data_IF_811454167072
#
_entry.id   IF_811454167072
#
_cell.length_a   1.000
_cell.length_b   1.000
_cell.length_c   1.000
_cell.angle_alpha   90.00
_cell.angle_beta   90.00
_cell.angle_gamma   90.00
#
_symmetry.space_group_name_H-M   'P 1'
#
loop_
_entity.id
_entity.type
_entity.pdbx_description
1 polymer ?
#
# COMPACT_ATOMS: atom_id res chain seq x y z
N UNK A 1 3.82 19.64 9.92
CA UNK A 1 4.95 20.58 9.75
C UNK A 1 5.02 21.51 11.07
N UNK A 2 3.72 21.74 11.52
CA UNK A 2 3.56 22.42 12.73
C UNK A 2 4.39 22.05 14.17
N UNK A 3 4.32 20.69 14.41
CA UNK A 3 5.15 19.76 15.38
C UNK A 3 6.51 19.89 15.45
N UNK A 4 7.31 19.73 14.33
CA UNK A 4 8.85 19.64 13.88
C UNK A 4 9.33 21.16 13.60
N UNK A 5 8.82 22.30 12.98
CA UNK A 5 9.41 23.17 12.91
C UNK A 5 9.05 24.14 13.56
N UNK A 6 7.58 24.59 13.62
CA UNK A 6 7.13 25.64 14.30
C UNK A 6 7.63 25.68 15.56
N UNK A 7 7.21 24.24 16.23
CA UNK A 7 7.33 23.57 17.65
C UNK A 7 8.76 23.00 18.07
N UNK A 8 9.67 22.82 16.78
CA UNK A 8 11.39 22.78 17.23
C UNK A 8 11.12 21.46 17.85
N UNK A 9 10.16 20.24 17.73
CA UNK A 9 10.18 19.36 18.72
C UNK A 9 10.95 18.01 18.18
N UNK A 10 11.63 18.17 16.54
CA UNK A 10 12.34 16.87 16.02
C UNK A 10 11.62 15.61 16.16
N UNK A 11 12.05 14.96 16.18
CA UNK A 11 11.62 13.58 15.74
C UNK A 11 10.18 13.42 17.01
N UNK A 12 10.71 13.86 18.11
CA UNK A 12 9.20 13.95 19.13
C UNK A 12 7.95 14.68 18.24
N UNK A 13 8.14 15.68 17.86
CA UNK A 13 6.99 16.15 17.15
C UNK A 13 6.41 15.58 15.71
N UNK A 14 6.83 14.82 15.24
CA UNK A 14 6.71 14.14 14.30
C UNK A 14 6.38 12.97 14.88
N UNK A 15 6.78 12.02 15.72
CA UNK A 15 5.79 11.37 16.69
C UNK A 15 4.44 11.41 17.46
N UNK A 16 4.59 12.80 18.01
CA UNK A 16 3.46 13.77 18.30
C UNK A 16 2.15 13.64 16.98
N UNK A 17 3.03 14.32 15.92
CA UNK A 17 1.70 14.26 14.76
C UNK A 17 0.94 13.11 14.52
N UNK A 18 2.01 11.71 14.28
CA UNK A 18 1.41 10.84 14.01
C UNK A 18 -0.24 10.65 14.72
N UNK A 19 0.25 10.30 15.95
CA UNK A 19 -0.45 10.25 17.54
C UNK A 19 -1.93 10.95 17.48
N UNK A 20 -1.18 12.25 17.44
CA UNK A 20 -2.68 13.16 16.81
C UNK A 20 -3.46 12.74 15.56
N UNK A 21 -2.40 12.47 14.21
CA UNK A 21 -3.78 12.02 13.46
C UNK A 21 -4.50 10.44 13.78
N UNK A 22 -3.95 9.75 14.21
CA UNK A 22 -4.73 8.37 14.41
C UNK A 22 -5.88 8.80 15.84
N UNK A 23 -5.31 9.57 16.71
CA UNK A 23 -6.32 10.15 18.18
C UNK A 23 -8.05 10.44 16.90
N UNK A 24 -7.52 11.43 16.06
CA UNK A 24 -8.15 12.70 15.49
C UNK A 24 -9.32 11.23 14.73
N UNK A 25 -8.69 10.17 13.95
CA UNK A 25 -9.62 9.40 13.07
C UNK A 25 -10.30 8.23 13.99
N UNK A 26 -9.52 8.09 15.10
CA UNK A 26 -10.53 7.41 16.71
C UNK A 26 -11.54 8.27 17.24
N UNK A 27 -11.62 9.27 17.34
CA UNK A 27 -12.52 10.16 17.33
C UNK A 27 -13.73 10.23 16.33
N UNK A 28 -13.62 10.22 15.29
CA UNK A 28 -14.49 10.18 14.02
C UNK A 28 -14.79 9.69 13.91
N UNK A 29 -14.55 8.02 14.03
CA UNK A 29 -14.48 6.73 13.64
C UNK A 29 -16.17 6.32 15.13
N UNK A 30 -15.75 6.93 15.98
CA UNK A 30 -16.69 6.43 17.00
C UNK A 30 -17.38 7.54 17.06
N UNK A 31 -17.54 8.90 16.99
CA UNK A 31 -18.44 9.53 16.88
C UNK A 31 -19.81 9.46 15.97
N UNK A 32 -19.51 8.85 14.49
CA UNK A 32 -19.55 8.34 13.53
C UNK A 32 -20.83 6.73 13.83
N UNK A 33 -19.97 5.91 14.69
CA UNK A 33 -20.77 4.97 15.01
C UNK A 33 -22.28 5.32 16.16
N UNK A 34 -21.51 5.83 16.69
CA UNK A 34 -22.49 6.62 17.83
C UNK A 34 -23.74 7.09 17.26
N UNK A 35 -23.16 8.12 16.02
CA UNK A 35 -24.39 9.16 15.57
C UNK A 35 -25.45 8.04 14.64
N UNK A 36 -25.07 6.86 14.43
CA UNK A 36 -25.09 6.01 13.31
C UNK A 36 -26.25 4.73 14.43
N UNK A 37 -25.80 4.86 15.66
CA UNK A 37 -26.87 4.09 16.60
C UNK A 37 -26.01 2.73 16.49
N UNK A 38 -25.12 2.44 15.81
CA UNK A 38 -24.32 0.90 16.06
C UNK A 38 -24.17 0.24 17.26
N UNK A 39 -24.50 -1.28 17.46
CA UNK A 39 -24.51 -1.33 18.65
C UNK A 39 -23.51 -2.16 18.64
N UNK A 40 -22.10 -1.56 19.22
CA UNK A 40 -20.55 -2.04 19.36
C UNK A 40 -20.87 -2.98 20.66
N UNK A 41 -21.49 -2.78 21.30
CA UNK A 41 -21.87 -3.05 22.85
C UNK A 41 -22.29 -4.82 23.08
N UNK A 42 -22.66 -5.20 21.92
CA UNK A 42 -23.35 -6.43 21.92
C UNK A 42 -22.58 -7.27 21.22
N UNK A 43 -21.43 -7.60 21.89
CA UNK A 43 -20.38 -8.75 21.68
C UNK A 43 -20.87 -10.52 21.63
N UNK A 44 -21.06 -11.20 21.22
CA UNK A 44 -21.27 -12.44 21.73
C UNK A 44 -20.25 -12.84 20.79
N UNK A 45 -19.18 -13.39 22.01
CA UNK A 45 -17.56 -14.35 21.91
C UNK A 45 -17.92 -15.21 21.35
N UNK A 46 -17.80 -15.70 20.02
CA UNK A 46 -18.32 -16.96 19.72
C UNK A 46 -16.92 -17.80 19.30
N UNK A 47 -15.93 -18.74 20.20
CA UNK A 47 -14.79 -19.26 19.71
C UNK A 47 -14.77 -19.64 18.12
N UNK A 48 -15.16 -19.96 17.35
CA UNK A 48 -15.74 -20.13 15.92
C UNK A 48 -15.44 -18.63 15.08
N UNK A 49 -15.86 -17.74 15.64
CA UNK A 49 -15.91 -16.77 15.31
C UNK A 49 -14.13 -16.09 15.13
N UNK A 50 -13.49 -16.00 16.43
CA UNK A 50 -12.60 -16.16 16.86
C UNK A 50 -11.13 -16.20 15.95
N UNK A 51 -11.69 -18.24 15.65
CA UNK A 51 -10.61 -18.65 14.73
C UNK A 51 -10.91 -17.76 13.41
N UNK A 52 -12.09 -17.81 12.62
CA UNK A 52 -12.20 -17.03 11.33
C UNK A 52 -11.91 -15.48 11.38
N UNK A 53 -11.99 -15.20 12.13
CA UNK A 53 -10.97 -13.86 12.18
C UNK A 53 -9.56 -13.83 12.12
N UNK A 54 -8.91 -14.51 12.73
CA UNK A 54 -7.57 -14.97 13.19
C UNK A 54 -7.18 -15.64 11.70
N UNK A 55 -7.78 -16.49 11.04
CA UNK A 55 -7.52 -17.00 9.61
C UNK A 55 -7.32 -15.67 8.33
N UNK A 56 -8.64 -15.07 8.64
CA UNK A 56 -8.27 -14.22 7.45
C UNK A 56 -7.29 -13.05 8.01
N UNK A 57 -7.25 -12.53 9.47
CA UNK A 57 -5.95 -11.98 9.65
C UNK A 57 -4.52 -11.93 9.59
N UNK A 58 -4.25 -13.65 9.65
CA UNK A 58 -3.02 -13.90 9.11
C UNK A 58 -2.61 -13.98 7.76
N UNK A 59 -3.51 -13.76 7.13
CA UNK A 59 -3.08 -13.65 5.31
C UNK A 59 -3.08 -11.72 5.04
N UNK A 60 -3.84 -11.35 5.66
CA UNK A 60 -3.42 -9.65 5.66
C UNK A 60 -2.24 -9.03 6.46
N UNK A 61 -1.48 -10.04 7.17
CA UNK A 61 -0.58 -9.81 8.61
C UNK A 61 0.66 -10.30 6.94
N UNK A 62 0.57 -11.43 6.85
CA UNK A 62 1.53 -12.05 5.58
C UNK A 62 1.54 -11.25 4.49
N UNK A 63 0.98 -10.50 4.06
CA UNK A 63 1.20 -9.59 2.88
C UNK A 63 1.39 -8.09 3.57
N UNK A 64 1.31 -7.62 4.54
CA UNK A 64 2.00 -6.45 5.12
C UNK A 64 3.29 -6.74 5.73
N UNK A 65 3.55 -8.55 6.38
CA UNK A 65 5.11 -8.53 6.63
C UNK A 65 5.97 -8.26 5.26
N UNK A 66 5.42 -9.48 3.98
CA UNK A 66 6.41 -9.56 3.18
C UNK A 66 7.35 -8.36 2.74
N UNK A 67 6.73 -7.11 2.41
CA UNK A 67 7.40 -6.30 1.62
C UNK A 67 8.44 -5.29 2.83
N UNK A 68 8.12 -5.32 4.33
CA UNK A 68 8.78 -4.93 4.89
C UNK A 68 10.29 -5.96 5.53
N UNK A 69 9.98 -7.32 5.39
CA UNK A 69 10.99 -8.09 5.36
C UNK A 69 11.74 -8.03 4.05
N UNK A 70 11.71 -8.12 3.17
CA UNK A 70 12.46 -7.55 1.46
C UNK A 70 12.77 -6.16 1.72
N UNK A 71 12.58 -5.18 1.93
CA UNK A 71 13.02 -4.09 2.27
C UNK A 71 14.05 -4.02 3.32
N UNK A 72 13.80 -4.67 4.53
CA UNK A 72 14.98 -5.05 5.18
C UNK A 72 16.52 -5.34 4.42
N UNK A 73 16.14 -6.78 3.93
CA UNK A 73 17.11 -7.70 3.33
C UNK A 73 17.42 -6.65 2.03
N UNK A 74 17.07 -6.05 1.84
CA UNK A 74 17.79 -5.54 0.37
C UNK A 74 18.46 -4.37 1.21
N UNK A 75 17.86 -3.18 2.14
CA UNK A 75 18.90 -2.38 3.17
C UNK A 75 20.46 -3.43 3.19
N UNK A 76 20.21 -4.03 4.09
CA UNK A 76 21.30 -5.09 4.64
C UNK A 76 22.21 -5.85 3.00
N UNK A 77 21.76 -6.14 2.42
CA UNK A 77 22.43 -6.28 0.96
C UNK A 77 22.96 -5.77 0.54
N UNK A 78 22.48 -4.15 -0.31
CA UNK A 78 22.92 -3.10 -0.84
C UNK A 78 23.95 -2.46 0.46
N UNK A 79 23.87 -2.25 1.22
CA UNK A 79 24.99 -1.74 2.50
C UNK A 79 26.52 -2.71 2.63
N UNK A 80 26.18 -3.72 2.56
CA UNK A 80 27.42 -4.70 2.42
C UNK A 80 27.85 -4.85 1.02
N UNK A 81 27.50 -4.82 0.11
CA UNK A 81 27.58 -5.09 -1.48
C UNK A 81 27.88 -3.52 -2.10
N UNK A 82 27.06 -2.50 -1.70
CA UNK A 82 27.35 -1.59 -2.66
C UNK A 82 27.25 -0.31 -2.22
N UNK A 83 27.55 -0.16 -0.54
CA UNK A 83 28.03 1.11 0.31
C UNK A 83 26.21 1.79 0.94
N UNK A 84 27.09 2.57 1.35
CA UNK A 84 25.54 4.27 1.64
C UNK A 84 25.53 4.50 0.20
N UNK A 85 25.74 4.95 -0.62
CA UNK A 85 25.22 5.17 -1.70
C UNK A 85 24.32 4.23 -2.18
N UNK A 86 24.41 2.94 -2.65
CA UNK A 86 23.56 2.26 -2.93
C UNK A 86 22.07 1.97 -1.82
N UNK A 87 22.28 1.82 -1.02
CA UNK A 87 21.09 1.81 -0.14
C UNK A 87 20.40 3.72 -0.12
N UNK A 88 21.29 4.47 -0.16
CA UNK A 88 20.54 5.76 -0.79
C UNK A 88 19.88 5.83 -1.92
N UNK A 89 20.10 5.25 -3.07
CA UNK A 89 19.18 5.05 -3.95
C UNK A 89 18.43 4.15 -4.15
N UNK A 90 18.50 2.88 -3.39
CA UNK A 90 17.20 2.39 -3.51
C UNK A 90 16.12 2.87 -2.64
N UNK A 91 16.66 3.58 -1.42
CA UNK A 91 15.67 4.56 -0.26
C UNK A 91 14.72 5.18 -1.71
N UNK A 92 15.42 6.13 -2.16
CA UNK A 92 15.07 7.86 -3.38
C UNK A 92 13.68 6.66 -4.22
N UNK A 93 14.00 4.89 -5.27
CA UNK A 93 13.85 4.73 -6.25
C UNK A 93 12.20 4.07 -5.06
N UNK A 94 12.48 3.57 -4.14
CA UNK A 94 11.70 2.45 -3.18
C UNK A 94 10.12 4.07 -2.49
N UNK A 95 10.74 5.07 -2.18
CA UNK A 95 10.23 6.39 -2.21
C UNK A 95 9.10 6.59 -3.40
N UNK A 96 9.68 6.86 -4.30
CA UNK A 96 9.10 7.16 -5.42
C UNK A 96 7.80 6.26 -5.80
N UNK A 97 8.48 4.94 -6.03
CA UNK A 97 7.69 3.69 -6.10
C UNK A 97 6.16 3.52 -5.55
N UNK A 98 6.26 3.90 -4.13
CA UNK A 98 5.51 3.74 -3.16
C UNK A 98 4.40 4.87 -3.21
N UNK A 99 4.50 5.89 -4.17
CA UNK A 99 3.40 6.50 -4.17
C UNK A 99 2.79 6.07 -5.36
N UNK A 100 3.20 5.58 -6.34
CA UNK A 100 2.38 4.78 -7.33
C UNK A 100 1.79 3.08 -6.38
N UNK A 101 2.54 2.45 -5.78
CA UNK A 101 1.87 1.66 -4.88
C UNK A 101 0.49 2.49 -4.42
N UNK A 102 0.70 3.33 -3.55
CA UNK A 102 -0.64 4.00 -2.71
C UNK A 102 -1.68 4.14 -3.79
N UNK A 103 -1.82 4.50 -5.09
CA UNK A 103 -2.58 4.83 -5.77
C UNK A 103 -3.09 3.32 -6.93
N UNK A 104 -2.30 2.47 -6.81
CA UNK A 104 -2.74 1.19 -7.28
C UNK A 104 -3.49 0.43 -6.49
N UNK A 105 -3.00 0.60 -4.71
CA UNK A 105 -3.69 0.45 -4.03
C UNK A 105 -5.42 0.73 -3.64
N UNK A 106 -5.30 2.28 -4.06
CA UNK A 106 -6.54 2.54 -4.00
C UNK A 106 -7.50 2.14 -4.92
N UNK A 107 -7.18 1.85 -6.06
CA UNK A 107 -7.54 1.29 -6.68
C UNK A 107 -8.82 -0.38 -6.82
N UNK A 108 -7.61 -0.95 -6.36
CA UNK A 108 -8.04 -2.14 -5.01
C UNK A 108 -9.44 -1.98 -4.31
N UNK A 109 -8.67 -1.25 -2.84
CA UNK A 109 -9.53 -0.90 -2.00
C UNK A 109 -10.77 0.03 -2.34
N UNK A 110 -10.81 0.89 -3.51
CA UNK A 110 -11.94 1.50 -3.98
C UNK A 110 -13.11 0.57 -4.67
N UNK A 111 -12.76 -0.83 -5.11
CA UNK A 111 -13.40 -1.79 -5.96
C UNK A 111 -13.84 -2.97 -4.92
N UNK A 112 -13.00 -3.24 -3.97
CA UNK A 112 -13.50 -4.23 -2.98
C UNK A 112 -15.09 -4.19 -2.32
N UNK A 113 -15.31 -2.89 -2.32
CA UNK A 113 -16.57 -3.14 -1.77
C UNK A 113 -17.89 -3.18 -2.67
N UNK A 114 -17.89 -3.22 -4.06
CA UNK A 114 -18.35 -3.32 -5.13
C UNK A 114 -18.40 -4.57 -6.01
N UNK A 115 -17.31 -5.16 -5.11
CA UNK A 115 -17.40 -6.36 -5.38
C UNK A 115 -17.53 -7.42 -4.70
N UNK A 116 -17.87 -6.73 -3.50
CA UNK A 116 -18.55 -7.86 -1.99
C UNK A 116 -20.19 -7.65 -2.35
N UNK A 117 -20.67 -6.59 -2.75
CA UNK A 117 -22.24 -6.55 -2.54
C UNK A 117 -22.48 -7.28 -4.05
N UNK A 118 -21.84 -7.12 -5.16
CA UNK A 118 -22.12 -7.68 -6.07
C UNK A 118 -22.29 -9.50 -5.57
N UNK A 119 -21.33 -10.11 -4.91
CA UNK A 119 -21.08 -11.57 -4.82
C UNK A 119 -22.01 -11.89 -3.73
N UNK A 120 -21.85 -10.97 -2.75
CA UNK A 120 -23.03 -11.38 -2.03
C UNK A 120 -24.77 -11.36 -2.47
N UNK A 121 -24.77 -10.51 -3.04
CA UNK A 121 -26.39 -10.83 -4.14
C UNK A 121 -26.28 -11.38 -5.21
N UNK A 122 -25.17 -12.26 -5.51
CA UNK A 122 -24.86 -13.50 -6.78
C UNK A 122 -24.91 -12.76 -8.18
N UNK A 123 -24.85 -11.81 -7.88
CA UNK A 123 -24.70 -11.20 -9.44
C UNK A 123 -23.04 -11.05 -10.22
N UNK A 124 -23.34 -11.97 -10.22
CA UNK A 124 -21.89 -12.95 -11.40
C UNK A 124 -21.04 -11.51 -12.82
N UNK A 125 -22.19 -11.56 -13.08
CA UNK A 125 -22.18 -10.46 -14.69
C UNK A 125 -21.37 -9.16 -14.16
N UNK A 126 -22.16 -8.47 -13.07
CA UNK A 126 -21.62 -7.21 -12.56
C UNK A 126 -20.22 -7.54 -11.57
N UNK A 127 -20.42 -8.52 -11.07
CA UNK A 127 -18.95 -8.54 -10.24
C UNK A 127 -18.05 -8.92 -11.42
N UNK A 128 -17.57 -9.76 -12.66
CA UNK A 128 -17.10 -9.72 -13.59
C UNK A 128 -16.55 -8.43 -14.27
N UNK A 129 -17.62 -7.44 -14.59
CA UNK A 129 -17.69 -6.26 -15.38
C UNK A 129 -16.52 -5.62 -14.22
N UNK A 130 -17.23 -5.14 -13.16
CA UNK A 130 -16.52 -4.75 -12.45
C UNK A 130 -15.11 -4.97 -11.98
N UNK A 131 -14.93 -6.06 -12.15
CA UNK A 131 -13.26 -6.58 -11.88
C UNK A 131 -12.47 -6.30 -12.84
N UNK A 132 -13.36 -6.36 -14.49
CA UNK A 132 -12.57 -6.18 -15.57
C UNK A 132 -12.24 -4.54 -15.49
N UNK A 133 -13.05 -3.88 -15.45
CA UNK A 133 -12.55 -2.44 -15.13
C UNK A 133 -11.78 -2.00 -14.09
N UNK A 134 -12.30 -2.73 -12.87
CA UNK A 134 -10.73 -2.01 -12.26
C UNK A 134 -8.92 -2.64 -12.50
N UNK A 135 -9.12 -4.33 -13.46
CA UNK A 135 -7.45 -4.04 -13.69
C UNK A 135 -7.43 -3.22 -14.93
N UNK A 136 -7.84 -2.64 -15.60
CA UNK A 136 -8.11 -1.85 -16.76
C UNK A 136 -7.27 -0.96 -16.40
N UNK A 137 -8.35 -0.13 -15.51
CA UNK A 137 -7.90 1.12 -14.65
C UNK A 137 -6.33 1.33 -14.31
N UNK A 138 -6.79 -0.40 -13.24
CA UNK A 138 -4.75 -0.10 -12.88
C UNK A 138 -3.93 -0.35 -13.97
N UNK A 139 -3.90 -1.43 -14.85
CA UNK A 139 -2.99 -1.00 -15.94
C UNK A 139 -2.72 0.27 -16.50
N UNK A 140 -3.56 0.82 -16.78
CA UNK A 140 -3.46 2.03 -16.98
C UNK A 140 -2.43 2.98 -16.52
N UNK A 141 -3.08 3.07 -14.99
CA UNK A 141 -2.77 3.74 -14.30
C UNK A 141 -0.74 3.43 -14.01
N UNK A 142 -0.66 2.14 -14.11
CA UNK A 142 0.94 1.60 -13.86
C UNK A 142 1.20 1.81 -15.24
N UNK A 143 0.75 2.12 -16.31
CA UNK A 143 1.65 2.35 -17.92
C UNK A 143 2.13 3.91 -17.79
N UNK A 144 0.80 4.54 -17.23
CA UNK A 144 1.03 6.21 -17.13
C UNK A 144 2.21 6.36 -16.32
N UNK A 145 2.27 5.94 -14.81
CA UNK A 145 3.10 5.93 -14.08
C UNK A 145 4.60 5.59 -14.40
N UNK A 146 4.82 4.27 -15.08
CA UNK A 146 5.96 4.13 -15.47
C UNK A 146 6.48 4.74 -16.51
N UNK A 147 5.46 5.45 -17.66
CA UNK A 147 6.29 6.35 -18.88
C UNK A 147 6.48 7.49 -17.44
N UNK A 148 5.82 8.17 -16.42
CA UNK A 148 6.25 9.21 -15.77
C UNK A 148 7.32 9.07 -15.26
N UNK A 149 7.89 8.35 -14.57
CA UNK A 149 9.11 8.08 -13.39
C UNK A 149 9.93 7.58 -14.50
N UNK A 150 9.80 6.69 -16.00
CA UNK A 150 10.99 6.47 -16.48
C UNK A 150 11.20 8.04 -17.05
N UNK A 151 10.46 8.70 -17.61
CA UNK A 151 10.92 10.39 -18.36
C UNK A 151 11.65 11.36 -16.69
N UNK A 152 11.48 11.27 -15.91
CA UNK A 152 12.20 12.07 -15.08
C UNK A 152 12.81 11.30 -14.20
N UNK A 153 13.30 9.97 -14.63
CA UNK A 153 14.02 8.93 -13.44
C UNK A 153 15.76 9.72 -13.13
N UNK A 154 16.01 10.18 -14.14
CA UNK A 154 17.41 11.44 -13.80
C UNK A 154 16.84 12.90 -12.74
N UNK A 155 15.86 13.61 -12.53
CA UNK A 155 15.48 14.55 -11.69
C UNK A 155 14.69 13.87 -10.74
N UNK A 156 14.45 12.22 -10.04
CA UNK A 156 14.36 11.92 -9.01
C UNK A 156 15.03 12.17 -8.12
N UNK A 157 15.93 12.16 -7.95
CA UNK A 157 16.95 12.20 -6.60
C UNK A 157 17.10 13.25 -6.81
N UNK A 158 16.95 14.88 -7.04
CA UNK A 158 17.08 15.82 -6.75
C UNK A 158 15.94 15.94 -6.17
N UNK A 159 14.58 15.27 -6.08
CA UNK A 159 13.62 15.69 -5.66
C UNK A 159 13.98 15.39 -4.22
N UNK A 160 14.37 14.40 -3.49
CA UNK A 160 14.48 13.77 -2.24
C UNK A 160 15.92 14.45 -1.57
N UNK A 161 16.38 15.47 -2.89
CA UNK A 161 17.67 16.35 -2.16
C UNK A 161 18.63 15.12 -1.93
N UNK A 162 18.89 13.63 -2.95
CA UNK A 162 20.23 13.10 -2.68
C UNK A 162 21.29 13.89 -3.94
N UNK A 163 22.44 13.61 -3.27
CA UNK A 163 23.96 13.67 -4.16
C UNK A 163 23.74 13.81 -5.81
N UNK A 164 24.36 14.12 -6.59
CA UNK A 164 24.59 13.95 -8.14
C UNK A 164 24.83 12.59 -8.16
N UNK A 165 25.71 12.67 -8.17
CA UNK A 165 26.48 10.57 -7.97
C UNK A 165 25.07 9.86 -7.37
N UNK A 166 24.02 9.76 -6.20
CA UNK A 166 23.16 8.85 -6.08
C UNK A 166 21.67 8.89 -7.60
N UNK A 167 21.91 10.32 -7.77
CA UNK A 167 20.53 10.55 -8.62
C UNK A 167 21.20 10.28 -9.80
N UNK A 168 22.26 10.00 -10.76
CA UNK A 168 22.66 9.63 -11.94
C UNK A 168 22.42 7.96 -11.43
N UNK A 169 22.79 7.28 -10.51
CA UNK A 169 22.72 5.80 -9.93
C UNK A 169 21.07 5.25 -9.97
N UNK A 170 20.23 6.33 -9.60
CA UNK A 170 18.60 6.25 -9.54
C UNK A 170 18.24 6.01 -10.71
N UNK A 171 18.57 7.34 -11.77
CA UNK A 171 18.25 7.13 -12.91
C UNK A 171 18.71 5.94 -14.08
N UNK A 172 19.89 4.90 -13.78
CA UNK A 172 19.85 3.84 -14.07
C UNK A 172 19.68 2.68 -13.94
N UNK A 173 19.40 2.87 -12.72
CA UNK A 173 18.60 1.62 -11.76
C UNK A 173 16.66 1.32 -11.81
N UNK A 174 16.14 2.80 -11.80
CA UNK A 174 14.88 2.78 -11.53
C UNK A 174 14.27 2.18 -13.17
N UNK A 175 14.21 2.23 -14.20
CA UNK A 175 13.67 1.30 -14.80
C UNK A 175 13.85 -0.46 -14.82
N UNK A 176 14.43 -1.11 -13.94
CA UNK A 176 14.44 -2.47 -14.01
C UNK A 176 13.26 -2.46 -12.90
N UNK A 177 12.69 -1.38 -11.76
CA UNK A 177 12.06 -2.02 -10.68
C UNK A 177 10.94 -1.38 -11.33
N UNK A 178 10.73 -0.17 -12.47
CA UNK A 178 9.59 0.34 -12.75
C UNK A 178 9.06 -0.86 -13.81
N UNK A 179 9.52 -2.07 -14.13
CA UNK A 179 8.81 -3.27 -15.06
C UNK A 179 7.84 -3.52 -13.97
N UNK A 180 8.16 -3.89 -12.62
CA UNK A 180 7.29 -4.60 -11.76
C UNK A 180 5.74 -3.73 -11.47
N UNK A 181 5.91 -2.39 -11.84
CA UNK A 181 4.38 -2.00 -11.80
C UNK A 181 3.33 -2.34 -12.50
N UNK A 182 3.61 -3.16 -13.77
CA UNK A 182 2.57 -3.99 -14.83
C UNK A 182 1.91 -5.10 -13.47
N UNK A 183 2.98 -5.99 -13.12
CA UNK A 183 2.66 -7.17 -12.21
C UNK A 183 2.22 -6.20 -11.04
N UNK A 184 2.28 -5.46 -10.03
CA UNK A 184 1.93 -4.77 -8.79
C UNK A 184 0.44 -4.92 -9.56
N UNK A 185 0.22 -3.77 -10.20
CA UNK A 185 -0.88 -3.49 -10.79
C UNK A 185 -2.21 -4.49 -10.54
N UNK A 186 -2.05 -6.01 -11.68
CA UNK A 186 -2.25 -7.37 -11.52
C UNK A 186 -2.72 -7.55 -10.07
N UNK A 187 -1.59 -7.83 -9.60
CA UNK A 187 -1.50 -7.98 -8.04
C UNK A 187 -2.56 -7.75 -6.74
N UNK A 188 -2.69 -6.17 -7.01
CA UNK A 188 -3.34 -5.59 -6.39
C UNK A 188 -5.01 -6.07 -6.46
N UNK A 189 -5.50 -5.80 -7.47
CA UNK A 189 -6.99 -6.12 -8.32
C UNK A 189 -7.41 -7.40 -7.66
N UNK A 190 -6.62 -8.16 -8.09
CA UNK A 190 -6.43 -9.71 -7.86
C UNK A 190 -6.73 -9.94 -6.06
N UNK A 191 -5.85 -9.83 -5.14
CA UNK A 191 -5.64 -9.80 -3.77
C UNK A 191 -6.80 -8.82 -3.01
N UNK A 192 -7.98 -7.36 -3.98
CA UNK A 192 -8.88 -6.96 -3.22
C UNK A 192 -9.99 -7.59 -4.05
N UNK A 193 -10.12 -8.07 -4.82
CA UNK A 193 -11.12 -9.64 -5.57
C UNK A 193 -11.33 -10.55 -4.54
N UNK A 194 -10.06 -11.16 -4.00
CA UNK A 194 -10.31 -12.48 -3.37
C UNK A 194 -10.99 -12.27 -1.78
N UNK A 195 -10.42 -11.02 -1.43
CA UNK A 195 -10.65 -10.18 0.02
C UNK A 195 -12.75 -10.10 -0.55
N UNK A 196 -13.33 -9.64 -1.42
CA UNK A 196 -14.26 -9.51 -1.92
C UNK A 196 -15.31 -10.79 -1.99
N UNK A 197 -14.56 -12.16 -2.03
CA UNK A 197 -14.80 -13.00 -1.96
C UNK A 197 -15.10 -13.65 -1.23
N UNK A 198 -14.21 -14.11 -0.06
CA UNK A 198 -13.93 -14.78 1.05
C UNK A 198 -12.80 -15.25 0.70
N UNK A 199 -12.30 -15.50 -0.36
CA UNK A 199 -10.70 -16.48 -0.36
C UNK A 199 -9.45 -16.00 -0.29
N UNK A 200 -9.61 -15.42 0.95
CA UNK A 200 -8.76 -14.96 1.59
C UNK A 200 -7.37 -15.26 1.75
N UNK A 201 -7.44 -16.89 1.48
CA UNK A 201 -6.28 -17.63 1.54
C UNK A 201 -5.20 -17.43 0.32
N UNK A 202 -6.20 -17.07 -0.59
CA UNK A 202 -5.85 -17.24 -2.17
C UNK A 202 -4.87 -16.12 -1.95
N UNK A 203 -5.09 -14.79 -1.80
CA UNK A 203 -4.52 -13.46 -1.71
C UNK A 203 -3.14 -13.54 -1.15
N UNK A 204 -3.00 -14.27 -0.27
CA UNK A 204 -2.13 -14.25 0.28
C UNK A 204 -0.63 -15.10 -0.83
N UNK A 205 -1.44 -16.00 -1.49
CA UNK A 205 -0.44 -16.84 -2.65
C UNK A 205 -0.09 -15.47 -4.02
N UNK A 206 -0.85 -15.01 -4.47
CA UNK A 206 -0.51 -14.12 -5.73
C UNK A 206 0.66 -12.78 -4.91
N UNK A 207 0.28 -11.94 -3.77
CA UNK A 207 1.45 -11.17 -2.88
C UNK A 207 3.12 -11.82 -2.29
#
# INVERSE_FOLDING_TARGET
YTFVWVLGKGVAGAALATVTGQFITAVIGTCYLLWKKIPVYRLHFKPTMFLRIFKNGISAFGITLCPNITLLLMNLFLLKYGGESSVACYAVISYATYFVYLILQGVGDGCQPLLSDYFGRGDMTALHKTKHLAYITAEIIAALSFVLLYVLRYHTGNLFGASETVTRMVGDNMPILLVGFLFLAYARVSTSSFYATQEAVKSSVIV
#
